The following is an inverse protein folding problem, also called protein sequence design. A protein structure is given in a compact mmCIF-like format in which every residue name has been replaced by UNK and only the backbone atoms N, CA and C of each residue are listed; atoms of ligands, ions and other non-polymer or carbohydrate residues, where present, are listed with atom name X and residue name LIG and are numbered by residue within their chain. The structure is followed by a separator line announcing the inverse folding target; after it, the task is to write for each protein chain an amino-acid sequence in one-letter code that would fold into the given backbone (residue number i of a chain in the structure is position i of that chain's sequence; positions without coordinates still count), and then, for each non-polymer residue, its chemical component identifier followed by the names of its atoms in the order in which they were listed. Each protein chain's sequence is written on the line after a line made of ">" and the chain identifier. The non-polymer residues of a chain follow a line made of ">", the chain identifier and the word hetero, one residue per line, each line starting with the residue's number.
data_IF_324920142080
#
_entry.id   IF_324920142080
#
_cell.length_a   1.000
_cell.length_b   1.000
_cell.length_c   1.000
_cell.angle_alpha   90.00
_cell.angle_beta   90.00
_cell.angle_gamma   90.00
#
_symmetry.space_group_name_H-M   'P 1'
#
loop_
_entity.id
_entity.type
_entity.pdbx_description
1 polymer ?
#
# COMPACT_ATOMS: atom_id res chain seq x y z
N UNK A 1 10.51 -12.21 -15.69
CA UNK A 1 9.53 -12.08 -14.64
C UNK A 1 9.34 -13.58 -14.53
N UNK A 2 8.94 -14.05 -13.38
CA UNK A 2 8.76 -15.13 -12.36
C UNK A 2 7.07 -15.38 -11.96
N UNK A 3 6.73 -16.55 -13.04
CA UNK A 3 5.22 -16.83 -12.75
C UNK A 3 4.90 -18.16 -12.47
N UNK A 4 4.25 -18.35 -11.33
CA UNK A 4 4.13 -20.22 -10.54
C UNK A 4 2.32 -20.05 -10.87
N UNK A 5 1.76 -20.76 -11.63
CA UNK A 5 0.78 -21.21 -11.68
C UNK A 5 0.15 -22.33 -10.78
N UNK A 6 -1.41 -22.03 -9.70
CA UNK A 6 -1.81 -23.33 -8.74
C UNK A 6 -2.99 -23.29 -9.33
N UNK A 7 -3.21 -24.54 -9.71
CA UNK A 7 -4.61 -24.87 -10.45
C UNK A 7 -5.41 -25.98 -9.50
N UNK A 8 -6.53 -25.96 -9.64
CA UNK A 8 -7.82 -26.96 -9.24
C UNK A 8 -7.61 -28.24 -10.42
N UNK A 9 -8.10 -27.20 -11.26
CA UNK A 9 -8.52 -28.77 -12.51
C UNK A 9 -7.22 -29.06 -12.74
N UNK A 10 -7.09 -31.00 -12.75
CA UNK A 10 -6.26 -31.67 -13.54
C UNK A 10 -6.49 -31.47 -15.03
N UNK A 11 -6.95 -30.57 -15.69
CA UNK A 11 -6.76 -30.37 -17.09
C UNK A 11 -5.83 -30.00 -17.48
N UNK A 12 -5.36 -30.94 -18.72
CA UNK A 12 -4.07 -31.33 -19.11
C UNK A 12 -3.63 -29.51 -20.26
N UNK A 13 -4.86 -29.16 -20.78
CA UNK A 13 -4.61 -28.01 -21.29
C UNK A 13 -4.02 -26.58 -20.92
N UNK A 14 -4.84 -26.26 -19.30
CA UNK A 14 -4.67 -25.68 -18.67
C UNK A 14 -2.54 -25.69 -18.45
N UNK A 15 -2.36 -26.61 -18.23
CA UNK A 15 -0.98 -27.17 -17.78
C UNK A 15 0.30 -27.09 -18.86
N UNK A 16 -0.66 -27.41 -20.18
CA UNK A 16 0.17 -26.86 -21.68
C UNK A 16 0.54 -25.33 -22.36
N UNK A 17 -0.95 -24.98 -21.89
CA UNK A 17 -1.02 -23.18 -21.68
C UNK A 17 0.25 -22.56 -21.51
N UNK A 18 0.03 -22.86 -19.76
CA UNK A 18 1.03 -22.51 -18.75
C UNK A 18 2.66 -22.30 -19.02
N UNK A 19 2.98 -23.92 -19.90
CA UNK A 19 4.15 -23.91 -20.37
C UNK A 19 4.35 -23.33 -21.76
N UNK A 20 3.52 -22.73 -22.31
CA UNK A 20 3.50 -22.43 -23.80
C UNK A 20 3.74 -20.73 -23.17
N UNK A 21 3.19 -20.40 -22.19
CA UNK A 21 3.51 -18.57 -21.86
C UNK A 21 4.85 -18.72 -20.69
N UNK A 22 5.69 -19.79 -20.50
CA UNK A 22 6.89 -19.21 -20.06
C UNK A 22 6.98 -19.32 -18.43
N UNK A 23 5.70 -20.28 -17.93
CA UNK A 23 5.53 -20.20 -16.29
C UNK A 23 6.69 -20.74 -16.13
N UNK A 24 7.44 -21.02 -15.08
CA UNK A 24 8.49 -21.14 -14.05
C UNK A 24 8.27 -22.45 -13.20
N UNK A 25 6.92 -22.40 -13.05
CA UNK A 25 6.82 -23.99 -12.35
C UNK A 25 5.00 -23.63 -11.93
N UNK A 26 4.59 -25.19 -12.27
CA UNK A 26 3.64 -25.44 -12.10
C UNK A 26 2.60 -26.00 -10.76
N UNK A 27 1.42 -25.44 -10.31
CA UNK A 27 1.62 -26.47 -9.26
C UNK A 27 -0.01 -26.77 -9.08
N UNK A 28 -0.17 -28.42 -8.47
CA UNK A 28 -1.68 -29.22 -8.83
C UNK A 28 -2.19 -29.09 -7.71
N UNK A 29 -3.20 -28.23 -6.81
CA UNK A 29 -4.35 -28.71 -5.90
C UNK A 29 -5.06 -30.08 -5.79
N UNK A 30 -5.17 -30.47 -4.28
CA UNK A 30 -4.19 -29.83 -3.18
C UNK A 30 -3.09 -30.28 -2.93
N UNK A 31 -1.76 -28.73 -3.37
CA UNK A 31 -0.50 -29.04 -3.18
C UNK A 31 -0.34 -29.14 -1.74
N UNK A 32 0.40 -29.80 -1.36
CA UNK A 32 1.73 -30.57 -0.35
C UNK A 32 2.41 -29.04 0.09
N UNK A 33 2.69 -28.45 1.63
CA UNK A 33 3.44 -27.32 2.12
C UNK A 33 4.82 -26.91 1.91
N UNK A 34 5.13 -28.40 1.33
CA UNK A 34 6.74 -28.34 0.88
C UNK A 34 6.82 -28.19 -0.69
N UNK A 35 6.00 -29.05 -1.35
CA UNK A 35 5.82 -28.38 -2.74
C UNK A 35 5.71 -26.63 -3.34
N UNK A 36 4.70 -25.99 -2.55
CA UNK A 36 4.67 -24.66 -2.33
C UNK A 36 6.14 -24.41 -2.00
N UNK A 37 6.66 -24.37 -1.02
CA UNK A 37 7.78 -23.39 -0.17
C UNK A 37 9.01 -24.22 -1.27
N UNK A 38 8.91 -25.47 -1.94
CA UNK A 38 10.39 -25.35 -3.11
C UNK A 38 9.97 -24.41 -4.31
N UNK A 39 8.71 -24.31 -4.78
CA UNK A 39 8.62 -23.57 -5.35
C UNK A 39 9.02 -22.02 -5.42
N UNK A 40 8.12 -21.59 -4.37
CA UNK A 40 8.89 -20.41 -3.43
C UNK A 40 10.38 -19.73 -3.61
N UNK A 41 10.67 -21.19 -3.08
CA UNK A 41 12.25 -20.86 -2.73
C UNK A 41 13.23 -20.83 -4.14
N UNK A 42 12.59 -21.33 -5.18
CA UNK A 42 12.92 -21.73 -6.70
C UNK A 42 12.99 -20.14 -6.69
N UNK A 43 11.87 -19.43 -7.28
CA UNK A 43 11.52 -18.45 -7.45
C UNK A 43 12.46 -17.26 -6.55
N UNK A 44 12.38 -17.52 -5.16
CA UNK A 44 13.61 -16.54 -4.57
C UNK A 44 14.87 -15.96 -4.73
N UNK A 45 15.09 -17.68 -5.03
CA UNK A 45 16.83 -17.64 -6.13
C UNK A 45 16.82 -17.17 -7.19
N UNK A 46 16.22 -17.07 -7.78
CA UNK A 46 16.28 -16.82 -9.09
C UNK A 46 16.70 -14.88 -9.15
N UNK A 47 15.29 -14.68 -8.52
CA UNK A 47 14.92 -13.24 -7.85
C UNK A 47 16.73 -12.67 -7.02
N UNK A 48 17.18 -13.56 -6.27
CA UNK A 48 18.37 -13.26 -5.54
C UNK A 48 19.93 -13.52 -6.29
N UNK A 49 19.96 -13.37 -7.44
CA UNK A 49 21.27 -13.58 -8.50
C UNK A 49 21.77 -11.58 -8.15
N UNK A 50 20.74 -11.13 -7.85
CA UNK A 50 21.49 -10.13 -7.26
C UNK A 50 21.94 -9.88 -5.90
N UNK A 51 23.24 -9.00 -5.09
CA UNK A 51 23.81 -9.50 -4.13
C UNK A 51 22.49 -9.29 -2.71
N UNK A 52 23.38 -10.50 -1.86
CA UNK A 52 22.12 -10.86 -1.13
C UNK A 52 21.57 -9.94 0.42
N UNK A 53 20.64 -9.53 0.15
CA UNK A 53 20.55 -8.44 1.55
C UNK A 53 19.97 -9.61 2.65
N UNK A 54 21.11 -10.21 3.75
CA UNK A 54 21.10 -10.53 5.35
C UNK A 54 19.67 -11.35 5.11
N UNK A 55 19.57 -12.35 5.10
CA UNK A 55 18.89 -13.80 5.45
C UNK A 55 19.23 -13.74 7.13
N UNK A 56 18.83 -12.86 7.71
CA UNK A 56 18.32 -13.14 9.00
C UNK A 56 16.74 -12.63 9.59
N UNK A 57 16.17 -12.37 8.65
CA UNK A 57 14.82 -11.06 8.69
C UNK A 57 13.70 -12.08 9.12
N UNK A 58 12.42 -12.38 10.02
CA UNK A 58 11.53 -13.07 10.53
C UNK A 58 10.69 -12.73 8.95
N UNK A 59 10.66 -13.84 8.40
CA UNK A 59 9.76 -13.78 7.10
C UNK A 59 8.21 -13.33 7.40
N UNK A 60 8.03 -13.82 8.30
CA UNK A 60 6.29 -13.28 8.30
C UNK A 60 6.24 -11.84 8.80
N UNK A 61 7.27 -11.40 9.51
CA UNK A 61 7.63 -9.87 9.68
C UNK A 61 7.91 -9.03 8.53
N UNK A 62 8.88 -9.66 7.53
CA UNK A 62 8.91 -9.83 6.31
C UNK A 62 7.97 -8.66 5.38
N UNK A 63 6.77 -9.84 5.33
CA UNK A 63 5.55 -10.13 4.63
C UNK A 63 4.94 -8.86 4.74
N UNK A 64 4.56 -8.55 6.48
CA UNK A 64 3.70 -8.07 6.94
C UNK A 64 4.29 -6.21 6.72
N UNK A 65 5.48 -6.13 6.75
CA UNK A 65 6.26 -4.98 6.67
C UNK A 65 5.96 -4.55 4.84
N UNK A 66 6.00 -5.45 3.90
CA UNK A 66 5.80 -5.01 3.02
C UNK A 66 4.26 -4.98 2.58
N UNK A 67 3.42 -5.44 3.05
CA UNK A 67 1.74 -5.35 3.08
C UNK A 67 1.37 -3.90 3.55
N UNK A 68 2.11 -3.76 4.94
CA UNK A 68 2.13 -2.26 5.22
C UNK A 68 2.53 -0.95 4.70
N UNK A 69 3.76 -1.34 4.07
CA UNK A 69 4.69 -0.18 3.20
C UNK A 69 3.79 -0.12 1.94
N UNK A 70 3.45 -1.24 0.60
CA UNK A 70 2.43 -0.97 -0.20
C UNK A 70 0.98 -0.16 0.30
N UNK A 71 0.31 -0.45 1.76
CA UNK A 71 -0.85 0.36 1.79
C UNK A 71 -0.37 1.82 2.26
N UNK A 72 0.31 2.33 3.03
CA UNK A 72 0.76 3.63 3.02
C UNK A 72 1.07 4.07 1.82
N UNK A 73 2.40 3.24 0.55
CA UNK A 73 2.09 4.36 -0.81
C UNK A 73 0.85 4.38 -1.09
N UNK A 74 0.14 3.27 -1.32
CA UNK A 74 -1.30 3.63 -2.10
C UNK A 74 -1.99 4.85 -1.40
N UNK A 75 -2.36 4.84 0.17
CA UNK A 75 -3.00 5.83 0.75
C UNK A 75 -2.04 7.24 0.14
N UNK A 76 -0.89 7.20 -0.14
CA UNK A 76 -0.05 8.93 -0.86
C UNK A 76 -0.38 9.13 -1.58
N UNK A 77 -0.41 7.89 -2.68
CA UNK A 77 -0.80 8.06 -4.40
C UNK A 77 -2.45 8.27 -4.61
N UNK A 78 -3.25 7.74 -4.20
CA UNK A 78 -4.55 7.91 -3.91
C UNK A 78 -5.63 8.94 -2.47
N UNK A 79 -4.66 9.27 -2.19
CA UNK A 79 -5.75 10.27 -0.28
C UNK A 79 -7.06 11.16 -1.27
N UNK A 80 -6.59 11.77 -2.70
CA UNK A 80 -7.09 12.80 -3.27
C UNK A 80 -9.08 12.62 -3.19
N UNK A 81 -9.30 11.18 -3.07
CA UNK A 81 -10.56 10.65 -3.32
C UNK A 81 -10.99 10.45 -2.21
N UNK A 82 -12.58 9.61 -2.44
CA UNK A 82 -12.93 8.75 -1.32
C UNK A 82 -12.22 7.72 -1.06
N UNK A 83 -10.94 7.32 -0.50
CA UNK A 83 -10.83 5.93 0.14
C UNK A 83 -10.62 5.56 0.86
N UNK A 84 -11.58 4.14 1.00
CA UNK A 84 -11.92 3.24 2.33
C UNK A 84 -10.52 2.34 2.67
N UNK A 85 -10.57 1.75 3.53
CA UNK A 85 -9.91 1.20 4.56
C UNK A 85 -10.15 -0.60 3.89
N UNK A 86 -11.41 -0.73 3.28
CA UNK A 86 -11.48 -1.76 2.14
C UNK A 86 -10.74 -1.87 0.62
N UNK A 87 -11.01 -0.52 0.13
CA UNK A 87 -9.39 -0.39 -1.60
C UNK A 87 -8.60 -0.57 -0.98
N UNK A 88 -7.93 0.08 0.01
CA UNK A 88 -6.54 -0.48 0.71
C UNK A 88 -6.07 -1.88 0.77
N UNK A 89 -7.39 -2.44 1.11
CA UNK A 89 -6.85 -4.22 1.79
C UNK A 89 -6.92 -4.76 0.48
N UNK A 90 -8.03 -4.48 -0.69
CA UNK A 90 -8.24 -4.89 -2.08
C UNK A 90 -7.24 -4.76 -2.54
N UNK A 91 -6.35 -3.99 -2.54
CA UNK A 91 -5.06 -3.05 -3.14
C UNK A 91 -4.17 -4.13 -2.91
N UNK A 92 -4.26 -4.65 -1.38
CA UNK A 92 -2.61 -5.00 -0.56
C UNK A 92 -3.44 -6.39 -0.80
N UNK A 93 -4.39 -7.52 -1.44
CA UNK A 93 -4.84 -8.69 -1.71
C UNK A 93 -4.77 -9.01 0.01
N UNK A 94 -5.30 -8.71 0.80
CA UNK A 94 -5.39 -8.78 2.43
C UNK A 94 -7.07 -8.66 2.20
N UNK A 95 -7.06 -9.01 3.77
CA UNK A 95 -8.72 -8.85 4.25
C UNK A 95 -8.60 -8.12 4.96
N UNK A 96 -9.43 -6.24 4.96
CA UNK A 96 -9.53 -5.62 6.24
C UNK A 96 -9.63 -5.47 7.37
N UNK A 97 -10.08 -6.82 8.20
CA UNK A 97 -9.44 -6.83 9.35
C UNK A 97 -7.98 -7.11 9.47
N UNK A 98 -7.38 -8.06 8.78
CA UNK A 98 -5.66 -7.83 8.97
C UNK A 98 -5.21 -6.63 8.59
N UNK A 99 -5.62 -6.26 7.68
CA UNK A 99 -4.40 -4.46 7.26
C UNK A 99 -5.07 -3.98 8.15
N UNK A 100 -5.99 -3.87 9.10
CA UNK A 100 -6.49 -2.82 10.37
C UNK A 100 -5.35 -3.31 11.58
N UNK A 101 -5.40 -4.45 11.41
CA UNK A 101 -4.39 -4.67 12.26
C UNK A 101 -3.13 -4.93 12.54
N UNK A 102 -2.61 -4.82 11.25
CA UNK A 102 -1.06 -4.72 10.53
C UNK A 102 -0.88 -3.01 11.02
N UNK A 103 -1.12 -2.40 10.10
CA UNK A 103 -1.27 -0.95 10.15
C UNK A 103 -1.15 -0.38 11.46
N UNK A 104 -2.41 -1.13 12.48
CA UNK A 104 -2.02 -0.40 13.86
C UNK A 104 -0.91 -1.11 14.49
N UNK A 105 -0.34 -1.93 14.22
CA UNK A 105 0.59 -3.13 14.73
C UNK A 105 1.75 -2.10 14.69
N UNK A 106 2.01 -1.54 13.26
CA UNK A 106 3.58 -1.55 12.80
C UNK A 106 3.46 0.43 12.83
N UNK A 107 2.30 1.27 12.59
CA UNK A 107 2.27 2.43 12.88
C UNK A 107 2.29 2.84 13.99
N UNK A 108 1.46 2.56 14.96
CA UNK A 108 0.74 2.71 15.97
C UNK A 108 -0.69 3.61 15.86
N UNK A 109 -1.13 3.82 14.48
CA UNK A 109 -2.40 4.64 14.16
C UNK A 109 -3.65 3.94 13.63
N UNK A 110 -4.29 4.33 13.35
CA UNK A 110 -6.02 4.00 12.83
C UNK A 110 -5.85 4.12 11.61
N UNK A 111 -6.51 3.61 10.63
CA UNK A 111 -6.37 4.21 8.96
C UNK A 111 -6.73 5.52 8.78
N UNK A 112 -8.04 6.22 9.64
CA UNK A 112 -7.90 7.42 9.42
C UNK A 112 -6.98 8.70 9.53
N UNK A 113 -6.38 8.39 10.48
CA UNK A 113 -5.40 9.27 11.23
C UNK A 113 -4.02 9.17 10.17
N UNK A 114 -3.94 7.63 9.69
CA UNK A 114 -2.74 7.64 8.38
C UNK A 114 -3.28 8.29 7.10
N UNK A 115 -4.77 8.46 7.05
CA UNK A 115 -5.14 8.87 5.18
C UNK A 115 -5.41 10.43 5.76
N UNK A 116 -5.43 11.26 7.03
CA UNK A 116 -5.59 12.29 7.18
C UNK A 116 -4.02 12.94 7.24
N UNK A 117 -3.33 12.19 7.79
CA UNK A 117 -1.48 12.65 7.71
C UNK A 117 -1.49 12.62 6.46
N UNK A 118 -1.09 11.94 5.60
CA UNK A 118 -1.25 11.74 4.23
C UNK A 118 -1.80 12.89 3.53
N UNK A 119 -3.10 13.45 3.71
CA UNK A 119 -3.69 14.90 3.30
C UNK A 119 -3.07 16.06 3.67
N UNK A 120 -2.78 16.49 5.31
CA UNK A 120 -2.38 17.13 5.73
C UNK A 120 -0.87 17.13 5.10
N UNK A 121 0.18 16.18 5.01
CA UNK A 121 1.31 16.46 4.37
C UNK A 121 1.02 16.89 2.98
N UNK A 122 0.50 16.49 2.19
CA UNK A 122 -0.24 17.11 0.75
C UNK A 122 -0.41 18.96 0.52
N UNK A 123 -1.11 18.57 1.61
CA UNK A 123 -1.62 19.94 1.59
C UNK A 123 -0.58 21.06 2.34
N UNK A 124 0.56 20.40 2.89
CA UNK A 124 1.84 21.57 3.66
C UNK A 124 2.53 21.90 2.06
N UNK A 125 2.70 20.81 1.14
CA UNK A 125 3.31 20.63 -0.19
C UNK A 125 2.64 22.12 -0.68
N UNK A 126 1.53 22.09 -0.98
CA UNK A 126 0.96 22.99 -1.56
C UNK A 126 0.46 24.46 -1.54
N UNK A 127 0.40 24.24 0.19
CA UNK A 127 0.45 25.60 0.83
C UNK A 127 2.14 26.77 0.68
N UNK A 128 3.07 25.51 0.43
CA UNK A 128 4.72 26.26 0.27
C UNK A 128 4.76 26.83 -0.87
N UNK A 129 4.49 26.03 -1.89
CA UNK A 129 4.31 26.50 -3.44
C UNK A 129 3.80 27.83 -3.87
N UNK A 130 5.08 28.49 -3.74
CA UNK A 130 4.50 29.92 -4.26
C UNK A 130 3.32 29.77 -5.84
N UNK A 131 4.16 28.93 -6.34
CA UNK A 131 2.94 28.88 -7.58
C UNK A 131 1.54 29.10 -7.58
N UNK A 132 1.28 28.84 -6.50
CA UNK A 132 -0.12 27.86 -6.05
C UNK A 132 -0.64 29.15 -4.85
N UNK A 133 -0.15 30.30 -4.62
CA UNK A 133 -0.58 31.35 -4.24
C UNK A 133 -1.79 31.59 -3.98
N UNK A 134 -2.50 31.71 -5.41
CA UNK A 134 -3.70 32.01 -6.17
C UNK A 134 -4.96 30.97 -5.66
N UNK A 135 -4.60 30.38 -4.55
CA UNK A 135 -5.45 28.57 -4.58
C UNK A 135 -6.07 29.36 -2.96
N UNK A 136 -7.45 29.02 -3.06
CA UNK A 136 -7.70 29.48 -1.32
C UNK A 136 -7.56 28.27 -0.15
N UNK A 137 -8.18 28.12 0.46
CA UNK A 137 -7.86 27.16 1.74
C UNK A 137 -8.67 26.00 1.11
N UNK A 138 -10.14 26.91 0.95
CA UNK A 138 -10.99 25.69 0.06
C UNK A 138 -10.71 24.75 -0.76
N UNK A 139 -9.46 25.71 -1.86
CA UNK A 139 -9.12 24.44 -2.79
C UNK A 139 -8.46 23.98 -2.68
N UNK A 140 -7.37 24.38 -1.75
CA UNK A 140 -6.25 23.17 -1.28
C UNK A 140 -7.39 21.90 -0.31
N UNK A 141 -8.23 22.34 0.14
CA UNK A 141 -9.01 21.12 1.35
C UNK A 141 -9.65 20.44 0.17
N UNK A 142 -10.26 20.98 -0.87
CA UNK A 142 -10.81 20.14 -2.13
C UNK A 142 -9.84 19.22 -2.74
N UNK A 143 -8.58 19.96 -3.08
CA UNK A 143 -7.26 19.43 -3.59
C UNK A 143 -6.68 18.06 -2.94
N UNK A 144 -6.60 18.06 -2.12
CA UNK A 144 -6.09 16.91 -0.93
C UNK A 144 -7.55 15.84 -0.65
N UNK A 145 -8.63 15.79 -0.58
CA UNK A 145 -9.35 14.99 -0.77
C UNK A 145 -10.56 15.32 0.67
N UNK A 146 -10.64 16.50 1.35
CA UNK A 146 -11.65 16.62 2.44
C UNK A 146 -12.45 17.43 1.56
N UNK A 147 -13.99 16.79 2.15
CA UNK A 147 -15.26 17.05 1.40
C UNK A 147 -15.54 18.23 2.25
N UNK A 148 -14.97 18.63 3.22
CA UNK A 148 -15.25 19.74 4.66
C UNK A 148 -14.02 20.43 4.47
N UNK A 149 -14.72 22.02 4.59
CA UNK A 149 -13.26 22.78 4.77
C UNK A 149 -13.29 22.80 6.11
N UNK A 150 -14.28 22.97 7.32
CA UNK A 150 -14.42 22.53 8.28
C UNK A 150 -13.11 21.75 8.77
N UNK A 151 -13.84 20.68 8.48
CA UNK A 151 -12.61 18.96 8.84
C UNK A 151 -11.29 19.46 8.56
N UNK A 152 -11.52 19.70 7.60
CA UNK A 152 -9.57 19.85 6.96
C UNK A 152 -8.83 21.28 7.63
N UNK A 153 -9.36 22.16 8.15
CA UNK A 153 -9.10 23.12 8.81
C UNK A 153 -9.11 23.24 10.82
N UNK A 154 -9.86 21.87 10.79
CA UNK A 154 -9.50 21.35 12.53
C UNK A 154 -8.42 20.05 12.55
N UNK A 155 -8.43 19.56 11.59
CA UNK A 155 -7.48 18.50 11.21
C UNK A 155 -6.20 18.97 10.76
N UNK A 156 -6.03 19.69 10.32
CA UNK A 156 -4.59 20.48 9.94
C UNK A 156 -4.29 21.24 11.20
N UNK A 157 -5.00 22.39 11.94
CA UNK A 157 -5.02 23.14 13.37
C UNK A 157 -4.15 21.78 14.05
N UNK A 158 -5.06 20.81 14.19
CA UNK A 158 -4.53 19.65 15.56
C UNK A 158 -3.22 19.15 15.09
N UNK A 159 -3.04 18.66 13.91
CA UNK A 159 -1.64 17.77 13.55
C UNK A 159 -0.36 18.87 13.49
N UNK A 160 -0.34 20.03 12.91
CA UNK A 160 0.25 20.59 12.68
C UNK A 160 0.24 22.01 13.87
N UNK A 161 -0.37 22.35 14.58
CA UNK A 161 -0.05 23.07 16.04
C UNK A 161 -1.02 24.57 15.53
N UNK A 162 -0.72 25.08 14.18
CA UNK A 162 -1.20 26.75 13.57
C UNK A 162 -2.34 25.94 12.27
N UNK A 163 -2.98 27.13 11.96
CA UNK A 163 -4.31 27.03 11.11
C UNK A 163 -3.24 26.92 9.84
N UNK A 164 -4.01 26.64 8.73
CA UNK A 164 -3.26 26.38 7.48
C UNK A 164 -3.14 27.99 7.31
N UNK A 165 -3.43 28.90 7.26
CA UNK A 165 -3.22 30.28 6.48
C UNK A 165 -2.35 30.52 7.50
N UNK A 166 -1.61 30.66 8.39
CA UNK A 166 -1.13 31.47 9.50
C UNK A 166 0.24 30.78 9.16
N UNK A 167 0.27 28.72 8.76
CA UNK A 167 1.26 28.04 7.42
C UNK A 167 1.66 28.49 6.37
N UNK A 168 0.71 29.13 5.97
CA UNK A 168 0.87 30.04 4.63
C UNK A 168 2.03 30.58 4.66
N UNK A 169 1.44 31.97 5.78
CA UNK A 169 2.14 33.00 5.78
C UNK A 169 3.35 33.18 6.68
N UNK A 170 3.93 32.75 7.20
CA UNK A 170 4.78 32.11 8.08
C UNK A 170 6.43 31.76 7.67
#
# INVERSE_FOLDING_TARGET
>A
LLVTVLTGYRDFSYAQEAVRLGVHRLLLKPSRMDEINEAMSSMSAILRERPPEDESVDRNNSASSYIVRRALSYIEDNHQTKLSLQEVADHCYVSQWHLSKLLNKHTGKKYYDLLNAARIEAAKRLLRDSTKEHLTIADISEAVGYSDTGHFSRSFKKLIGVSANEYRNG
#
